data_IF_095373363463
#
_entry.id   IF_095373363463
#
_cell.length_a   1.000
_cell.length_b   1.000
_cell.length_c   1.000
_cell.angle_alpha   90.00
_cell.angle_beta   90.00
_cell.angle_gamma   90.00
#
_symmetry.space_group_name_H-M   'P 1'
#
loop_
_entity.id
_entity.type
_entity.pdbx_description
1 polymer ?
#
# COMPACT_ATOMS: atom_id res chain seq x y z
N UNK A 1 -13.37 21.31 -12.21
CA UNK A 1 -14.01 22.83 -12.60
C UNK A 1 -12.91 23.83 -12.93
N UNK A 2 -12.62 24.58 -13.64
CA UNK A 2 -11.73 25.85 -13.57
C UNK A 2 -12.32 26.45 -13.05
N UNK A 3 -10.82 27.01 -12.15
CA UNK A 3 -10.80 28.06 -11.41
C UNK A 3 -10.11 29.43 -12.18
N UNK A 4 -10.58 30.43 -11.62
CA UNK A 4 -10.36 31.68 -11.99
C UNK A 4 -9.42 32.83 -11.83
N UNK A 5 -10.01 32.36 -9.73
CA UNK A 5 -9.49 33.34 -8.71
C UNK A 5 -8.77 32.42 -7.63
N UNK A 6 -7.97 32.70 -6.84
CA UNK A 6 -7.18 31.87 -5.59
C UNK A 6 -7.76 32.08 -5.06
N UNK A 7 -9.22 32.60 -4.57
CA UNK A 7 -10.40 31.99 -3.49
C UNK A 7 -11.17 30.62 -4.20
N UNK A 8 -11.34 30.82 -5.35
CA UNK A 8 -11.97 29.62 -6.02
C UNK A 8 -11.06 28.34 -5.98
N UNK A 9 -9.98 28.46 -6.36
CA UNK A 9 -8.24 27.61 -6.05
C UNK A 9 -8.59 26.81 -4.55
N UNK A 10 -8.77 28.15 -3.84
CA UNK A 10 -8.89 27.46 -2.25
C UNK A 10 -9.88 27.08 -1.62
N UNK A 11 -11.27 27.26 -2.38
CA UNK A 11 -12.42 25.99 -2.10
C UNK A 11 -12.59 25.18 -2.87
N UNK A 12 -11.93 24.98 -4.26
CA UNK A 12 -12.17 23.72 -5.20
C UNK A 12 -11.48 22.64 -4.72
N UNK A 13 -9.73 22.84 -3.83
CA UNK A 13 -8.15 21.99 -3.81
C UNK A 13 -8.38 20.99 -3.32
N UNK A 14 -9.67 20.74 -2.37
CA UNK A 14 -9.42 19.46 -1.82
C UNK A 14 -10.63 18.17 -2.77
N UNK A 15 -11.42 18.76 -3.01
CA UNK A 15 -12.77 18.16 -4.44
C UNK A 15 -11.64 17.87 -5.62
N UNK A 16 -10.97 19.21 -6.21
CA UNK A 16 -9.70 18.29 -6.83
C UNK A 16 -8.98 17.31 -6.84
N UNK A 17 -8.42 17.37 -5.67
CA UNK A 17 -7.55 16.25 -4.72
C UNK A 17 -8.38 14.75 -4.84
N UNK A 18 -9.37 15.02 -4.61
CA UNK A 18 -10.46 13.67 -4.44
C UNK A 18 -10.49 13.23 -5.77
N UNK A 19 -10.97 13.87 -7.00
CA UNK A 19 -11.24 13.64 -8.34
C UNK A 19 -10.12 12.93 -8.94
N UNK A 20 -8.82 13.87 -8.65
CA UNK A 20 -7.77 12.79 -9.37
C UNK A 20 -7.27 11.80 -8.91
N UNK A 21 -7.27 11.57 -7.55
CA UNK A 21 -6.66 10.29 -6.77
C UNK A 21 -7.92 8.95 -7.04
N UNK A 22 -9.02 9.46 -6.81
CA UNK A 22 -10.57 8.22 -7.33
C UNK A 22 -10.39 7.96 -5.26
N UNK A 23 -9.78 8.97 -4.32
CA UNK A 23 -10.00 8.78 -3.15
C UNK A 23 -11.57 8.66 -2.93
N UNK A 24 -12.06 7.84 -1.82
CA UNK A 24 -13.60 8.20 -1.95
C UNK A 24 -14.34 9.62 -0.81
N UNK A 25 -12.92 9.84 -0.68
CA UNK A 25 -13.58 11.48 0.09
C UNK A 25 -12.19 12.23 0.37
N UNK A 26 -11.90 13.70 1.20
CA UNK A 26 -11.40 14.32 1.74
C UNK A 26 -11.96 13.90 2.86
N UNK A 27 -11.03 14.39 4.04
CA UNK A 27 -11.25 14.58 5.35
C UNK A 27 -11.49 16.27 5.88
N UNK A 28 -10.90 16.65 4.91
CA UNK A 28 -10.91 18.42 5.02
C UNK A 28 -12.11 18.96 5.61
N UNK A 29 -12.37 19.25 6.62
CA UNK A 29 -13.28 20.17 7.12
C UNK A 29 -13.75 21.37 6.69
N UNK A 30 -13.33 22.14 5.25
CA UNK A 30 -13.35 23.35 4.68
C UNK A 30 -12.69 24.25 5.51
N UNK A 31 -12.07 24.41 6.56
CA UNK A 31 -11.30 25.56 6.98
C UNK A 31 -9.86 25.47 7.03
N UNK A 32 -9.42 26.83 7.45
CA UNK A 32 -7.84 26.73 7.49
C UNK A 32 -7.52 27.20 8.72
N UNK A 33 -6.61 26.14 9.78
CA UNK A 33 -5.69 26.69 10.59
C UNK A 33 -5.13 27.81 10.53
N UNK A 34 -4.47 27.85 11.99
CA UNK A 34 -3.42 29.04 11.96
C UNK A 34 -2.49 29.36 10.60
N UNK A 35 -2.15 30.29 10.17
CA UNK A 35 -1.48 30.30 9.55
C UNK A 35 -0.05 30.20 9.98
N UNK A 36 0.86 29.34 9.34
CA UNK A 36 2.14 28.63 9.55
C UNK A 36 3.14 30.01 9.81
N UNK A 37 3.86 30.05 10.25
CA UNK A 37 5.09 31.31 10.27
C UNK A 37 6.04 31.06 9.22
N UNK A 38 6.26 32.86 8.62
CA UNK A 38 6.46 33.38 7.04
C UNK A 38 8.24 32.50 7.22
N UNK A 39 8.68 32.24 8.59
CA UNK A 39 9.88 32.54 8.94
C UNK A 39 10.25 30.70 8.73
N UNK A 40 9.02 30.02 8.69
CA UNK A 40 9.11 28.41 8.49
C UNK A 40 9.85 27.97 7.50
N UNK A 41 10.02 26.79 7.24
CA UNK A 41 10.46 25.70 6.21
C UNK A 41 9.53 24.86 5.37
N UNK A 42 8.61 24.94 6.79
CA UNK A 42 7.30 23.82 6.43
C UNK A 42 6.05 25.09 5.64
N UNK A 43 5.97 24.44 4.42
CA UNK A 43 5.15 25.41 3.23
C UNK A 43 3.84 24.87 3.65
N UNK A 44 2.97 23.79 4.33
CA UNK A 44 1.77 23.71 4.70
C UNK A 44 1.92 22.27 5.98
N UNK A 45 0.65 21.99 6.57
CA UNK A 45 0.33 20.89 7.64
C UNK A 45 -0.94 20.57 7.01
N UNK A 46 -1.70 19.44 6.87
CA UNK A 46 -2.79 18.97 6.98
C UNK A 46 -2.68 18.32 8.74
N UNK A 47 -3.96 19.10 9.89
CA UNK A 47 -4.18 19.23 10.92
C UNK A 47 -4.98 17.88 11.56
N UNK A 48 -4.43 16.83 12.63
CA UNK A 48 -5.06 16.08 12.74
C UNK A 48 -6.73 16.54 13.17
N UNK A 49 -7.24 17.75 13.33
CA UNK A 49 -8.31 18.45 13.27
C UNK A 49 -9.52 18.51 12.16
N UNK A 50 -8.64 18.21 11.29
CA UNK A 50 -8.94 18.07 9.79
C UNK A 50 -8.84 19.81 9.26
N UNK A 51 -8.24 20.66 9.68
CA UNK A 51 -7.98 21.80 9.08
C UNK A 51 -6.64 21.84 8.22
N UNK A 52 -6.29 22.57 7.18
CA UNK A 52 -5.38 22.58 6.58
C UNK A 52 -4.25 24.49 7.36
N UNK A 53 -3.03 24.17 7.30
CA UNK A 53 -2.54 25.32 7.70
C UNK A 53 -1.51 25.93 6.73
N UNK A 54 -1.62 26.83 5.53
CA UNK A 54 -0.53 27.14 4.65
C UNK A 54 0.46 28.34 5.33
N UNK A 55 2.03 28.60 4.94
CA UNK A 55 2.35 29.12 5.29
C UNK A 55 2.67 30.44 3.87
N UNK A 56 2.31 31.75 4.03
CA UNK A 56 1.84 32.57 3.62
C UNK A 56 3.04 32.88 2.37
N UNK A 57 4.24 32.55 2.94
CA UNK A 57 5.28 33.17 1.70
C UNK A 57 5.65 32.19 0.66
N UNK A 58 5.51 30.98 1.05
CA UNK A 58 5.47 29.64 0.46
C UNK A 58 3.73 28.96 -0.47
N UNK A 59 3.25 29.58 -0.22
CA UNK A 59 2.19 29.40 -0.77
C UNK A 59 0.88 30.38 -1.17
N UNK A 60 0.31 31.32 -0.13
CA UNK A 60 -0.56 31.80 0.16
C UNK A 60 -0.33 33.25 -1.07
N UNK A 61 0.87 33.45 -1.38
CA UNK A 61 1.86 34.70 -2.02
C UNK A 61 1.91 34.34 -3.14
N UNK A 62 2.57 33.23 -3.49
CA UNK A 62 2.48 32.18 -4.92
C UNK A 62 1.49 32.59 -5.45
N UNK A 63 0.22 31.98 -4.76
CA UNK A 63 -0.97 31.80 -5.19
C UNK A 63 -1.64 33.00 -5.78
N UNK A 64 -1.75 33.84 -4.98
CA UNK A 64 -2.30 35.01 -5.21
C UNK A 64 -1.46 35.81 -6.45
N UNK A 65 -0.24 35.53 -6.31
CA UNK A 65 0.51 36.56 -6.92
C UNK A 65 0.16 35.80 -8.62
N UNK A 66 0.31 34.74 -8.81
CA UNK A 66 -0.24 34.02 -9.68
C UNK A 66 -1.49 34.60 -10.20
N UNK A 67 -2.89 34.60 -9.45
CA UNK A 67 -4.03 34.97 -10.03
C UNK A 67 -4.09 36.14 -10.28
N UNK A 68 -2.73 37.04 -9.86
CA UNK A 68 -3.14 38.51 -10.03
C UNK A 68 -2.35 38.79 -11.56
N UNK A 69 -1.28 38.32 -11.95
CA UNK A 69 -0.41 37.86 -13.02
C UNK A 69 -0.91 36.95 -14.08
N UNK A 70 -2.48 36.76 -14.37
CA UNK A 70 -2.92 35.42 -15.12
C UNK A 70 -2.81 36.27 -16.31
N UNK A 71 -2.23 34.89 -17.13
CA UNK A 71 -2.54 35.50 -18.67
C UNK A 71 -1.91 36.22 -19.37
N UNK A 72 -0.71 36.97 -18.50
CA UNK A 72 0.50 37.33 -18.88
C UNK A 72 1.44 36.14 -19.15
N UNK A 73 1.35 36.68 -20.89
CA UNK A 73 2.25 35.29 -21.96
C UNK A 73 3.73 35.77 -21.64
N UNK A 74 4.21 34.23 -21.48
CA UNK A 74 6.12 34.40 -21.25
C UNK A 74 6.44 35.16 -19.49
N UNK A 75 5.54 34.12 -18.87
CA UNK A 75 6.06 34.41 -17.58
C UNK A 75 7.28 34.31 -17.06
N UNK A 76 7.73 34.29 -16.07
CA UNK A 76 9.57 33.63 -16.25
C UNK A 76 9.38 32.30 -15.52
N UNK A 77 10.77 31.36 -16.17
CA UNK A 77 10.65 29.90 -15.71
C UNK A 77 10.70 29.92 -14.23
N UNK A 78 11.39 30.95 -13.56
CA UNK A 78 10.97 31.14 -12.38
C UNK A 78 9.67 31.35 -11.44
N UNK A 79 8.98 32.30 -12.14
CA UNK A 79 7.97 32.60 -11.31
C UNK A 79 7.44 31.66 -11.81
N UNK A 80 6.66 30.70 -12.65
CA UNK A 80 6.18 29.24 -12.86
C UNK A 80 6.05 28.52 -11.85
N UNK A 81 8.15 28.19 -12.00
CA UNK A 81 8.51 27.15 -10.80
C UNK A 81 7.86 27.33 -9.37
N UNK A 82 7.95 28.94 -9.07
CA UNK A 82 7.86 29.34 -7.52
C UNK A 82 6.07 29.36 -7.47
N UNK A 83 5.13 29.35 -8.26
CA UNK A 83 3.60 28.82 -8.29
C UNK A 83 3.60 27.00 -8.57
N UNK A 84 4.17 26.49 -8.87
CA UNK A 84 4.12 25.25 -9.36
C UNK A 84 4.19 24.57 -7.64
N UNK A 85 5.23 24.93 -7.26
CA UNK A 85 6.18 24.41 -5.61
C UNK A 85 4.97 24.80 -4.87
N UNK A 86 4.50 25.96 -4.74
CA UNK A 86 2.97 25.92 -4.35
C UNK A 86 1.51 25.81 -4.95
N UNK A 87 1.62 24.72 -5.52
CA UNK A 87 0.47 24.09 -5.57
C UNK A 87 0.52 22.66 -5.75
N UNK A 88 2.04 22.25 -5.32
CA UNK A 88 2.47 20.94 -5.11
C UNK A 88 2.17 20.75 -3.35
N UNK A 89 2.25 21.94 -3.04
CA UNK A 89 2.35 21.74 -1.23
C UNK A 89 1.36 21.86 -1.19
N UNK A 90 -0.15 22.60 -1.80
CA UNK A 90 -1.23 22.44 -1.68
C UNK A 90 -2.02 20.99 -2.06
N UNK A 91 -1.31 20.42 -3.28
CA UNK A 91 -1.84 18.93 -3.35
C UNK A 91 -1.11 17.92 -2.50
N UNK A 92 -0.26 18.48 -1.15
CA UNK A 92 0.81 17.29 -0.45
C UNK A 92 -0.25 17.50 0.37
N UNK A 93 -0.28 18.58 1.27
CA UNK A 93 -1.45 18.75 2.41
C UNK A 93 -3.29 17.77 2.09
N UNK A 94 -3.36 18.05 0.83
CA UNK A 94 -4.57 17.21 0.80
C UNK A 94 -4.34 15.99 0.46
N UNK A 95 -3.57 15.56 -0.02
CA UNK A 95 -3.09 14.31 -0.03
C UNK A 95 -3.17 13.34 1.25
N UNK A 96 -2.38 14.07 2.82
CA UNK A 96 -2.35 13.92 3.73
C UNK A 96 -4.21 13.70 3.95
N UNK A 97 -4.78 14.37 3.88
CA UNK A 97 -6.33 14.26 3.78
C UNK A 97 -7.54 13.56 3.40
N UNK A 98 -6.76 12.46 2.16
CA UNK A 98 -7.34 11.81 1.26
C UNK A 98 -7.75 10.28 1.96
N UNK A 99 -9.11 9.94 1.87
CA UNK A 99 -9.49 8.99 2.76
C UNK A 99 -10.18 8.13 2.05
N UNK A 100 -10.06 6.47 2.34
CA UNK A 100 -11.15 5.38 2.28
C UNK A 100 -12.46 5.37 2.72
N UNK A 101 -13.22 4.82 1.99
CA UNK A 101 -14.90 4.55 2.93
C UNK A 101 -14.41 4.46 4.23
N UNK A 102 -15.44 4.90 5.47
CA UNK A 102 -15.55 4.51 6.90
C UNK A 102 -14.38 4.92 7.24
N UNK A 103 -13.37 5.81 6.63
CA UNK A 103 -11.62 6.16 7.43
C UNK A 103 -12.00 7.40 7.15
N UNK A 104 -10.84 7.96 8.17
CA UNK A 104 -11.21 9.53 8.47
C UNK A 104 -9.66 10.19 8.98
N UNK A 105 -8.97 11.04 8.22
CA UNK A 105 -7.04 11.46 8.76
C UNK A 105 -6.99 11.71 10.69
N UNK A 106 -8.25 11.59 11.21
CA UNK A 106 -7.64 12.01 12.62
C UNK A 106 -7.50 10.47 12.82
N UNK A 107 -8.03 9.43 12.72
CA UNK A 107 -8.04 7.89 12.89
C UNK A 107 -6.62 7.31 13.10
N UNK A 108 -6.33 7.92 11.62
CA UNK A 108 -4.36 7.53 12.32
C UNK A 108 -3.54 8.03 13.22
N UNK A 109 -3.77 9.42 13.98
CA UNK A 109 -2.91 10.17 14.52
C UNK A 109 -2.33 9.26 15.71
N UNK A 110 -2.89 8.33 16.31
CA UNK A 110 -1.88 7.58 17.08
C UNK A 110 -0.88 6.24 16.39
N UNK A 111 -1.09 6.04 15.85
CA UNK A 111 0.03 5.19 14.71
C UNK A 111 0.95 6.24 14.28
N UNK A 112 0.73 7.20 13.50
CA UNK A 112 1.45 8.02 13.22
C UNK A 112 2.92 8.82 13.64
N UNK A 113 1.92 8.67 15.27
CA UNK A 113 3.20 9.24 16.45
C UNK A 113 3.63 7.88 17.14
N UNK A 114 3.54 6.77 16.85
CA UNK A 114 3.75 5.20 17.75
C UNK A 114 3.81 4.09 17.03
N UNK A 115 3.21 4.13 15.74
CA UNK A 115 3.93 3.20 15.34
C UNK A 115 4.95 2.91 14.66
N UNK A 116 5.99 1.91 14.39
CA UNK A 116 7.45 1.65 13.47
C UNK A 116 7.21 2.23 12.26
N UNK A 117 7.83 3.03 11.40
CA UNK A 117 7.79 3.33 9.96
C UNK A 117 6.70 4.09 9.58
N UNK A 118 5.39 4.75 10.23
CA UNK A 118 4.03 4.99 9.74
C UNK A 118 4.51 6.47 9.27
N UNK A 119 5.32 7.44 10.10
CA UNK A 119 5.32 8.64 9.81
C UNK A 119 6.33 8.70 8.09
N UNK A 120 7.40 8.19 8.42
CA UNK A 120 8.58 7.76 6.98
C UNK A 120 7.77 7.54 5.89
N UNK A 121 6.90 6.34 5.80
CA UNK A 121 5.73 6.26 4.66
C UNK A 121 4.84 6.97 4.55
N UNK A 122 4.35 7.62 5.13
CA UNK A 122 3.34 8.84 4.72
C UNK A 122 3.70 9.91 4.25
N UNK A 123 4.53 10.35 4.94
CA UNK A 123 5.22 11.56 4.11
C UNK A 123 5.85 10.80 3.05
N UNK A 124 6.72 10.22 2.95
CA UNK A 124 7.29 9.91 1.69
C UNK A 124 6.25 9.41 0.33
N UNK A 125 5.36 8.63 0.88
CA UNK A 125 4.20 8.66 -0.50
C UNK A 125 3.93 9.88 -0.70
N UNK A 126 3.07 10.44 0.53
CA UNK A 126 2.30 11.95 -0.13
C UNK A 126 3.52 12.73 -0.78
N UNK A 127 4.55 13.08 -0.48
CA UNK A 127 5.80 13.84 -1.46
C UNK A 127 5.25 13.21 -2.50
N UNK A 128 6.05 11.68 -2.63
CA UNK A 128 5.61 11.14 -4.44
C UNK A 128 4.60 11.30 -5.13
N UNK A 129 3.30 11.38 -4.66
CA UNK A 129 2.30 11.12 -4.88
C UNK A 129 1.98 12.68 -5.56
N UNK A 130 2.08 13.74 -5.03
CA UNK A 130 1.79 14.92 -4.97
C UNK A 130 2.87 15.76 -6.32
N UNK A 131 3.92 14.75 -6.55
CA UNK A 131 4.80 14.96 -7.56
C UNK A 131 4.50 14.48 -9.05
N UNK A 132 3.39 13.34 -8.66
CA UNK A 132 3.17 12.35 -9.99
C UNK A 132 2.52 13.18 -10.50
N UNK A 133 0.92 13.42 -9.52
CA UNK A 133 -0.13 13.95 -10.01
C UNK A 133 -0.60 15.11 -10.01
N UNK A 134 0.52 15.72 -9.88
CA UNK A 134 0.53 17.58 -10.01
C UNK A 134 0.13 18.04 -11.24
N UNK A 135 0.41 17.45 -12.71
CA UNK A 135 -0.21 17.85 -13.86
C UNK A 135 -1.49 17.80 -14.23
N UNK A 136 -1.78 16.63 -13.46
CA UNK A 136 -3.48 16.26 -13.32
C UNK A 136 -4.60 17.31 -12.47
N UNK A 137 -3.88 17.39 -11.70
CA UNK A 137 -4.10 18.58 -10.69
C UNK A 137 -4.44 19.60 -11.41
N UNK A 138 -3.33 20.51 -12.11
CA UNK A 138 -3.35 21.62 -12.45
C UNK A 138 -4.40 21.58 -14.01
N UNK A 139 -4.52 20.21 -13.87
CA UNK A 139 -5.91 20.35 -15.45
C UNK A 139 -7.10 20.31 -15.13
N UNK A 140 -7.57 19.41 -14.27
CA UNK A 140 -8.86 19.26 -13.62
C UNK A 140 -8.77 20.92 -12.83
N UNK A 141 -8.15 21.71 -12.40
CA UNK A 141 -8.31 22.98 -11.61
C UNK A 141 -8.25 23.60 -13.03
N UNK A 142 -7.80 23.40 -14.57
CA UNK A 142 -7.64 24.47 -15.57
C UNK A 142 -6.76 25.55 -15.38
N UNK A 143 -5.39 25.25 -14.55
CA UNK A 143 -4.28 26.45 -14.06
C UNK A 143 -3.59 26.52 -15.07
N UNK A 144 -3.50 25.68 -16.04
CA UNK A 144 -2.26 25.77 -17.08
C UNK A 144 -3.28 27.29 -18.05
N UNK A 145 -5.00 27.63 -18.07
CA UNK A 145 -5.27 29.21 -18.31
C UNK A 145 -4.78 30.27 -17.66
N UNK A 146 -4.24 30.12 -16.31
CA UNK A 146 -4.24 30.85 -15.69
C UNK A 146 -2.40 31.08 -15.39
N UNK A 147 -1.68 30.21 -15.55
CA UNK A 147 -0.40 30.45 -15.57
C UNK A 147 0.04 29.50 -17.05
N UNK A 148 0.33 29.79 -18.08
CA UNK A 148 0.48 28.84 -19.19
C UNK A 148 1.87 28.60 -19.08
N UNK A 149 2.41 27.53 -19.45
CA UNK A 149 3.55 26.66 -19.59
C UNK A 149 3.46 26.39 -17.72
N UNK A 150 2.97 26.28 -16.78
CA UNK A 150 3.25 25.75 -15.41
C UNK A 150 3.61 24.32 -15.61
N UNK A 151 3.17 23.59 -16.47
CA UNK A 151 3.11 21.90 -16.39
C UNK A 151 4.60 21.42 -17.01
N UNK A 152 5.33 22.59 -17.54
CA UNK A 152 6.73 22.36 -18.44
C UNK A 152 7.74 22.61 -17.64
N UNK A 153 7.67 23.40 -16.17
CA UNK A 153 8.71 23.67 -15.19
C UNK A 153 8.97 22.26 -14.23
N UNK A 154 9.76 22.19 -13.64
CA UNK A 154 9.69 20.97 -12.43
C UNK A 154 10.14 21.46 -11.49
N UNK A 155 9.48 20.95 -10.47
CA UNK A 155 9.82 21.22 -8.75
C UNK A 155 10.57 20.15 -8.55
N UNK A 156 11.28 21.00 -7.15
CA UNK A 156 12.00 19.84 -6.22
C UNK A 156 11.60 18.86 -5.52
N UNK A 157 11.83 17.64 -4.77
CA UNK A 157 11.70 16.84 -3.68
C UNK A 157 11.92 17.60 -2.79
N UNK A 158 11.14 18.04 -1.80
CA UNK A 158 11.17 18.51 -0.33
C UNK A 158 11.71 17.41 1.03
N UNK A 159 11.54 16.41 0.57
CA UNK A 159 11.44 15.05 1.93
C UNK A 159 12.29 14.27 1.22
N UNK A 160 14.00 14.61 0.68
CA UNK A 160 15.18 13.61 0.66
C UNK A 160 15.48 12.40 1.91
N UNK A 161 14.92 12.70 2.79
CA UNK A 161 14.86 11.61 3.65
C UNK A 161 14.15 10.49 3.92
N UNK A 162 12.86 10.92 3.51
CA UNK A 162 12.19 9.48 3.01
C UNK A 162 11.53 9.00 1.82
N UNK A 163 11.75 10.09 0.95
CA UNK A 163 11.34 9.70 -0.91
C UNK A 163 12.09 8.52 -1.21
N UNK A 164 13.75 8.24 -0.99
CA UNK A 164 14.42 7.45 -2.05
C UNK A 164 14.04 5.87 -1.25
N UNK A 165 13.46 5.84 0.22
CA UNK A 165 12.58 4.66 1.09
C UNK A 165 11.81 3.96 0.62
N UNK A 166 10.72 4.99 0.16
CA UNK A 166 9.59 4.98 -0.42
C UNK A 166 9.51 4.54 -1.89
N UNK A 167 10.57 4.83 -2.71
CA UNK A 167 10.80 4.68 -4.07
C UNK A 167 11.46 3.10 -4.18
N UNK A 168 12.39 2.70 -2.93
CA UNK A 168 12.85 1.51 -3.40
C UNK A 168 11.70 0.38 -2.41
N UNK A 169 11.28 0.83 -1.79
CA UNK A 169 9.58 0.14 -1.19
C UNK A 169 8.84 -0.14 -2.69
N UNK A 170 8.60 0.65 -3.12
CA UNK A 170 7.63 0.36 -4.08
C UNK A 170 8.18 -0.35 -5.36
N UNK A 171 9.37 0.06 -5.88
CA UNK A 171 10.07 -0.62 -6.62
C UNK A 171 10.51 -2.16 -6.52
N UNK A 172 10.73 -2.60 -5.01
CA UNK A 172 10.50 -3.68 -4.97
C UNK A 172 9.48 -4.56 -4.90
N UNK A 173 8.10 -3.99 -4.14
CA UNK A 173 6.53 -4.48 -4.11
C UNK A 173 7.03 -4.78 -5.73
N UNK A 174 7.03 -3.89 -6.87
CA UNK A 174 6.53 -4.30 -8.39
C UNK A 174 7.28 -5.59 -8.37
N UNK A 175 8.56 -5.57 -8.90
CA UNK A 175 9.73 -6.99 -8.47
C UNK A 175 8.71 -7.89 -7.88
N UNK A 176 8.10 -7.72 -6.58
CA UNK A 176 7.59 -8.73 -6.27
C UNK A 176 6.01 -9.50 -6.52
N UNK A 177 4.86 -8.80 -6.84
CA UNK A 177 3.92 -8.63 -6.83
C UNK A 177 3.31 -8.36 -8.68
N UNK A 178 4.47 -7.85 -9.39
CA UNK A 178 3.90 -6.76 -10.56
C UNK A 178 2.39 -5.82 -10.79
N UNK A 179 2.36 -5.21 -9.20
CA UNK A 179 1.64 -3.73 -9.33
C UNK A 179 2.69 -3.04 -9.48
N UNK A 180 2.31 -2.47 -10.49
CA UNK A 180 3.05 -0.98 -11.02
C UNK A 180 3.52 0.11 -10.14
N UNK A 181 5.18 0.83 -9.84
CA UNK A 181 5.18 1.51 -8.95
C UNK A 181 4.01 2.63 -8.79
N UNK A 182 3.95 3.04 -9.74
CA UNK A 182 2.97 4.59 -9.65
C UNK A 182 2.04 4.56 -9.56
N UNK A 183 1.14 2.98 -9.50
CA UNK A 183 -0.06 2.82 -9.37
C UNK A 183 -0.22 2.07 -7.86
N UNK A 184 0.91 1.52 -7.07
CA UNK A 184 0.87 1.21 -5.68
C UNK A 184 0.84 2.83 -5.11
N UNK A 185 1.93 4.19 -5.64
CA UNK A 185 1.76 5.14 -4.89
C UNK A 185 0.57 5.87 -4.63
N UNK A 186 -0.19 5.40 -5.92
CA UNK A 186 -1.28 5.99 -6.29
C UNK A 186 -2.48 5.32 -5.03
N UNK A 187 -2.46 4.21 -5.34
CA UNK A 187 -3.46 3.13 -3.90
C UNK A 187 -2.78 3.61 -2.45
N UNK A 188 -1.62 3.78 -1.98
CA UNK A 188 -1.26 4.44 -0.93
C UNK A 188 -1.49 5.53 -0.42
N UNK A 189 -1.51 6.55 -1.43
CA UNK A 189 -1.87 7.89 -1.15
C UNK A 189 -3.55 8.05 -1.09
N UNK A 190 -4.73 7.21 -1.54
CA UNK A 190 -5.87 7.68 -1.25
C UNK A 190 -6.16 6.59 0.50
N UNK A 191 -5.17 6.26 1.45
CA UNK A 191 -5.78 5.49 2.36
C UNK A 191 -4.93 6.36 3.71
N UNK A 192 -5.57 6.83 4.76
CA UNK A 192 -4.82 7.39 5.99
C UNK A 192 -3.59 6.19 6.36
N UNK A 193 -2.49 6.84 6.85
CA UNK A 193 -1.01 6.74 7.54
C UNK A 193 -0.95 4.90 8.00
N UNK A 194 -1.89 4.72 9.13
CA UNK A 194 -2.12 3.59 9.74
C UNK A 194 -2.75 2.57 8.88
N UNK A 195 -3.03 2.88 7.74
CA UNK A 195 -3.33 1.49 6.43
C UNK A 195 -2.90 1.23 4.95
N UNK A 196 -1.28 2.29 5.29
CA UNK A 196 -0.66 2.08 4.03
C UNK A 196 0.01 0.80 3.85
N UNK A 197 0.75 0.45 5.08
CA UNK A 197 1.86 -1.19 5.04
C UNK A 197 0.49 -1.96 4.88
N UNK A 198 -0.70 -2.14 5.28
CA UNK A 198 -1.60 -3.10 4.91
C UNK A 198 -2.11 -3.01 3.63
N UNK A 199 -2.18 -1.95 2.31
CA UNK A 199 -2.56 -2.00 1.36
C UNK A 199 -1.26 -2.17 0.46
N UNK A 200 -0.02 -1.85 0.53
CA UNK A 200 0.81 -2.75 -0.01
C UNK A 200 1.44 -3.99 0.48
N UNK A 201 1.00 -4.30 2.08
CA UNK A 201 1.04 -6.12 2.16
C UNK A 201 0.03 -7.11 1.29
N UNK A 202 -0.92 -6.36 1.23
CA UNK A 202 -2.31 -6.95 0.11
C UNK A 202 -1.78 -7.45 -1.22
N UNK A 203 -1.50 -5.95 -1.89
CA UNK A 203 -0.82 -5.94 -2.59
C UNK A 203 0.50 -7.20 -3.15
N UNK A 204 0.96 -7.27 -2.27
CA UNK A 204 1.74 -8.64 -2.35
C UNK A 204 1.28 -9.99 -1.64
N UNK A 205 0.16 -9.92 -1.03
CA UNK A 205 -0.57 -10.79 -0.64
C UNK A 205 -1.05 -11.53 -1.59
N UNK A 206 -2.10 -10.65 -2.67
CA UNK A 206 -2.89 -11.06 -3.60
C UNK A 206 -2.41 -11.83 -4.97
N UNK A 207 -1.13 -11.45 -5.07
CA UNK A 207 -0.67 -11.28 -6.17
C UNK A 207 0.24 -12.82 -5.88
N UNK A 208 0.79 -13.34 -4.42
CA UNK A 208 1.27 -14.35 -4.39
C UNK A 208 0.46 -15.76 -4.65
N UNK A 209 1.08 -16.95 -4.16
CA UNK A 209 0.46 -18.33 -4.55
C UNK A 209 -0.15 -18.45 -3.02
N UNK A 210 -0.62 -17.68 -2.09
CA UNK A 210 -1.02 -17.68 -1.03
C UNK A 210 -2.69 -17.13 -1.26
N UNK A 211 -3.28 -16.45 -2.27
CA UNK A 211 -4.44 -16.41 -2.32
C UNK A 211 -5.32 -17.78 -2.79
N UNK A 212 -5.94 -18.26 -2.26
CA UNK A 212 -6.33 -19.68 -2.94
C UNK A 212 -6.43 -20.82 -1.80
N UNK A 213 -4.83 -20.72 -0.81
CA UNK A 213 -3.86 -21.27 -0.54
C UNK A 213 -4.62 -21.35 1.67
N UNK A 214 -5.14 -20.00 2.14
CA UNK A 214 -5.50 -19.93 3.03
C UNK A 214 -6.72 -19.23 3.06
N UNK A 215 -8.05 -19.42 4.12
CA UNK A 215 -9.20 -19.33 4.13
C UNK A 215 -9.40 -17.68 4.70
N UNK A 216 -10.75 -17.28 3.73
CA UNK A 216 -10.69 -16.11 3.62
C UNK A 216 -11.06 -15.22 5.15
N UNK A 217 -11.03 -16.32 5.64
CA UNK A 217 -11.41 -15.46 7.07
C UNK A 217 -10.40 -15.35 7.91
N UNK A 218 -8.90 -15.92 7.55
CA UNK A 218 -7.26 -15.75 7.73
C UNK A 218 -7.05 -15.15 6.91
N UNK A 219 -7.65 -14.17 6.12
CA UNK A 219 -6.60 -13.09 5.13
C UNK A 219 -6.74 -11.85 5.47
N UNK A 220 -6.95 -11.36 6.20
CA UNK A 220 -6.72 -9.94 7.44
C UNK A 220 -5.72 -10.16 8.30
N UNK A 221 -5.96 -11.41 9.00
CA UNK A 221 -4.68 -11.77 9.79
C UNK A 221 -3.34 -11.79 8.87
N UNK A 222 -3.36 -12.40 8.07
CA UNK A 222 -2.09 -12.99 6.95
C UNK A 222 -1.38 -12.00 6.29
N UNK A 223 -2.47 -10.56 5.65
CA UNK A 223 -2.07 -9.49 5.87
C UNK A 223 -1.46 -8.41 7.01
N UNK A 224 -1.87 -8.43 7.80
CA UNK A 224 -1.59 -7.48 9.19
C UNK A 224 0.05 -8.68 9.39
N UNK A 225 0.09 -9.87 9.70
CA UNK A 225 1.88 -10.42 9.90
C UNK A 225 2.56 -9.78 8.45
N UNK A 226 2.11 -9.64 7.63
CA UNK A 226 2.80 -9.14 6.18
C UNK A 226 3.02 -7.45 6.72
N UNK A 227 2.15 -6.49 6.69
CA UNK A 227 2.05 -5.65 6.92
C UNK A 227 3.01 -4.82 8.07
N UNK A 228 2.94 -5.69 9.21
CA UNK A 228 3.92 -5.46 10.56
C UNK A 228 5.27 -5.96 10.60
N UNK A 229 5.84 -6.57 9.61
CA UNK A 229 6.89 -7.43 9.46
C UNK A 229 7.83 -6.30 8.50
N UNK A 230 6.77 -5.52 7.27
CA UNK A 230 7.44 -4.50 7.06
C UNK A 230 7.44 -2.88 7.50
N UNK A 231 6.64 -3.00 8.41
CA UNK A 231 6.88 -1.50 9.24
C UNK A 231 7.89 -1.40 10.35
N UNK A 232 8.13 -2.45 10.78
CA UNK A 232 9.60 -3.02 11.94
C UNK A 232 10.94 -2.55 10.99
N UNK A 233 10.78 -2.94 9.77
CA UNK A 233 12.25 -3.10 9.23
C UNK A 233 12.02 -1.51 8.55
N UNK A 234 10.78 -1.19 7.89
CA UNK A 234 11.34 0.62 7.38
C UNK A 234 11.18 1.55 8.47
N UNK A 235 11.00 1.28 9.59
CA UNK A 235 11.13 2.58 10.75
C UNK A 235 12.67 2.32 11.03
N UNK A 236 13.64 1.64 10.32
CA UNK A 236 14.87 2.14 10.37
C UNK A 236 15.40 3.49 9.46
N UNK A 237 14.23 3.93 8.67
CA UNK A 237 14.47 5.25 8.27
C UNK A 237 15.09 6.20 8.52
N UNK A 238 13.78 6.42 9.90
CA UNK A 238 14.20 7.34 10.76
C UNK A 238 15.26 7.04 11.77
N UNK A 239 16.12 5.97 11.50
CA UNK A 239 17.49 5.72 12.38
C UNK A 239 18.67 5.93 11.42
N UNK A 240 18.72 5.87 10.38
CA UNK A 240 19.64 6.85 9.36
C UNK A 240 20.23 8.25 9.71
N UNK A 241 21.49 8.39 9.74
CA UNK A 241 22.12 9.71 10.19
C UNK A 241 21.66 10.58 9.08
N UNK A 242 21.59 11.65 8.95
CA UNK A 242 20.87 12.97 8.18
C UNK A 242 22.17 12.86 6.79
N UNK A 243 23.60 12.39 7.43
CA UNK A 243 24.28 12.59 5.97
C UNK A 243 23.97 10.91 5.23
N UNK A 244 23.03 9.50 5.66
CA UNK A 244 22.71 8.84 4.58
C UNK A 244 22.47 9.24 3.54
N UNK A 245 23.15 9.13 2.43
CA UNK A 245 22.75 9.09 0.82
C UNK A 245 21.23 8.43 0.50
N UNK A 246 20.54 8.66 -0.78
CA UNK A 246 19.62 8.03 -1.48
C UNK A 246 19.31 6.58 -1.61
N UNK A 247 20.50 6.30 -1.62
CA UNK A 247 20.87 4.44 -2.38
C UNK A 247 20.40 3.63 -0.68
N UNK A 248 21.26 4.33 0.56
CA UNK A 248 21.36 3.57 1.71
C UNK A 248 19.68 4.20 2.17
N UNK A 249 19.07 4.97 1.96
CA UNK A 249 17.96 5.15 2.60
C UNK A 249 16.70 4.17 1.40
N UNK A 250 16.78 4.07 -0.28
CA UNK A 250 16.60 3.25 -1.18
C UNK A 250 16.45 1.56 -0.61
N UNK A 251 17.39 1.21 0.30
CA UNK A 251 18.13 0.06 0.48
C UNK A 251 17.31 -0.55 1.70
N UNK A 252 16.88 0.48 2.40
CA UNK A 252 15.80 -0.18 4.27
C UNK A 252 14.89 -0.14 3.28
N UNK A 253 14.28 0.40 2.23
CA UNK A 253 12.61 0.61 1.91
C UNK A 253 12.61 -0.59 1.05
N UNK A 254 13.74 -1.20 0.30
CA UNK A 254 13.62 -2.65 0.18
C UNK A 254 13.67 -3.63 0.56
N UNK A 255 14.33 -3.55 1.93
CA UNK A 255 14.50 -4.40 2.85
C UNK A 255 13.40 -4.59 3.66
N UNK A 256 12.05 -3.48 3.90
CA UNK A 256 11.06 -3.96 4.32
C UNK A 256 10.02 -4.44 3.75
N UNK A 257 10.15 -4.67 2.24
CA UNK A 257 9.37 -5.52 1.18
C UNK A 257 10.37 -6.89 1.64
N UNK A 258 11.64 -7.31 2.09
CA UNK A 258 12.16 -8.69 2.01
C UNK A 258 11.78 -9.29 3.09
N UNK A 259 11.66 -8.54 3.98
CA UNK A 259 11.04 -9.12 5.53
C UNK A 259 9.33 -9.41 5.10
N UNK A 260 8.64 -8.74 4.76
CA UNK A 260 7.33 -9.04 4.15
C UNK A 260 6.99 -10.08 3.62
N UNK A 261 8.11 -10.24 2.19
CA UNK A 261 8.04 -11.54 1.43
C UNK A 261 8.38 -12.69 2.29
N UNK A 262 9.20 -12.67 3.20
CA UNK A 262 9.33 -13.88 4.34
C UNK A 262 8.35 -14.53 5.16
N UNK A 263 7.64 -13.12 5.53
CA UNK A 263 6.46 -13.87 5.95
C UNK A 263 5.56 -14.56 4.98
N UNK A 264 5.24 -14.33 4.25
CA UNK A 264 4.50 -14.64 3.12
C UNK A 264 5.13 -16.09 2.78
N UNK A 265 6.42 -16.24 2.71
CA UNK A 265 7.63 -17.63 2.38
C UNK A 265 7.08 -18.46 3.79
N UNK A 266 6.60 -18.06 4.88
CA UNK A 266 6.68 -19.14 5.98
C UNK A 266 5.00 -19.41 6.11
N UNK A 267 4.31 -18.39 5.69
CA UNK A 267 2.68 -18.70 5.63
C UNK A 267 2.68 -19.64 4.42
N UNK A 268 3.09 -19.37 3.44
CA UNK A 268 3.10 -20.08 2.34
C UNK A 268 3.37 -21.90 2.92
N UNK A 269 4.44 -22.21 3.64
CA UNK A 269 4.40 -23.50 4.14
C UNK A 269 4.03 -24.17 5.58
N UNK A 270 3.52 -23.07 5.93
CA UNK A 270 2.61 -23.38 7.11
C UNK A 270 1.27 -24.18 6.57
N UNK A 271 0.79 -23.29 5.28
CA UNK A 271 -0.44 -23.78 4.54
C UNK A 271 -0.52 -24.88 3.43
N UNK A 272 0.86 -25.47 3.20
CA UNK A 272 1.24 -26.02 2.32
C UNK A 272 1.62 -27.99 2.77
N UNK A 273 1.62 -27.88 4.42
CA UNK A 273 1.63 -28.85 5.18
C UNK A 273 0.21 -29.68 4.94
N UNK A 274 -0.11 -30.91 4.76
CA UNK A 274 -1.43 -31.54 5.06
C UNK A 274 -1.45 -31.59 6.83
N UNK A 275 -2.98 -31.51 6.81
CA UNK A 275 -3.20 -30.71 8.25
C UNK A 275 -2.90 -31.90 9.24
N UNK A 276 -2.78 -31.68 10.60
CA UNK A 276 -2.17 -32.83 11.51
C UNK A 276 -2.96 -33.81 11.66
N UNK A 277 -4.21 -33.87 12.00
CA UNK A 277 -5.19 -35.15 11.57
C UNK A 277 -5.13 -35.71 9.93
N UNK A 278 -4.71 -35.08 9.17
CA UNK A 278 -4.42 -35.92 7.82
C UNK A 278 -3.28 -37.17 7.54
N UNK A 279 -1.73 -36.04 8.80
CA UNK A 279 -0.65 -36.99 8.69
C UNK A 279 -0.61 -38.51 9.05
N UNK A 280 -1.51 -38.21 10.58
CA UNK A 280 -1.98 -39.38 11.09
C UNK A 280 -2.14 -40.50 10.40
N UNK A 281 -3.04 -40.52 9.36
CA UNK A 281 -3.68 -41.50 8.87
C UNK A 281 -3.30 -42.48 7.79
N UNK A 282 -2.13 -41.85 7.30
CA UNK A 282 -0.75 -42.15 6.38
C UNK A 282 0.48 -43.21 7.28
N UNK A 283 0.24 -43.34 8.24
CA UNK A 283 1.14 -44.02 9.32
C UNK A 283 0.47 -45.50 9.52
N UNK A 284 -1.06 -45.19 10.18
CA UNK A 284 -1.71 -46.60 10.34
C UNK A 284 -1.90 -47.56 9.21
N UNK A 285 -2.01 -47.61 7.64
CA UNK A 285 -2.25 -48.34 6.92
C UNK A 285 -1.64 -48.77 6.11
N UNK A 286 0.30 -48.20 6.45
CA UNK A 286 1.25 -48.94 5.96
C UNK A 286 1.62 -50.29 6.49
N UNK A 287 1.12 -50.87 7.91
CA UNK A 287 1.50 -51.68 8.68
C UNK A 287 1.21 -53.02 8.93
N UNK A 288 -0.55 -52.32 8.17
CA UNK A 288 -1.26 -53.83 8.28
C UNK A 288 -1.27 -54.90 7.14
N UNK A 289 -0.18 -54.47 6.19
CA UNK A 289 -0.12 -55.39 4.65
C UNK A 289 1.34 -56.41 4.92
N UNK A 290 1.65 -56.74 6.29
CA UNK A 290 2.74 -57.63 6.51
C UNK A 290 2.90 -58.54 6.78
N UNK A 291 1.78 -59.32 7.29
CA UNK A 291 1.72 -60.24 8.07
C UNK A 291 1.17 -61.83 7.21
N UNK A 292 2.76 -62.17 6.59
CA UNK A 292 2.58 -63.23 5.35
C UNK A 292 3.93 -63.40 5.36
N UNK A 293 4.87 -63.91 5.75
CA UNK A 293 5.90 -64.97 4.72
C UNK A 293 6.30 -65.67 6.25
N UNK A 294 6.30 -67.14 6.52
CA UNK A 294 6.88 -67.87 7.37
C UNK A 294 8.11 -67.90 7.39
N UNK A 295 9.14 -68.62 8.25
CA UNK A 295 9.94 -68.95 9.26
C UNK A 295 10.59 -70.13 8.26
N UNK A 296 12.48 -69.29 7.93
CA UNK A 296 13.77 -70.26 7.98
C UNK A 296 14.63 -69.32 8.92
N UNK A 297 15.58 -69.52 9.42
CA UNK A 297 16.07 -70.38 10.34
C UNK A 297 17.47 -70.39 10.09
N UNK A 298 17.93 -69.99 11.42
CA UNK A 298 19.48 -69.80 11.54
C UNK A 298 20.09 -69.09 12.54
N UNK A 299 20.43 -69.32 13.94
CA UNK A 299 20.80 -69.13 15.16
C UNK A 299 22.38 -69.09 15.57
N UNK A 300 23.16 -69.36 16.17
CA UNK A 300 23.73 -67.43 16.93
C UNK A 300 25.35 -67.46 17.06
N UNK A 301 25.97 -66.51 17.65
CA UNK A 301 26.69 -65.84 17.96
C UNK A 301 26.61 -64.17 17.95
N UNK A 302 27.63 -63.40 19.19
CA UNK A 302 27.45 -63.86 20.32
C UNK A 302 27.92 -62.48 21.09
N UNK A 303 28.15 -62.10 22.39
CA UNK A 303 29.12 -61.32 23.12
C UNK A 303 28.61 -59.74 23.28
N UNK A 304 27.81 -59.37 23.97
CA UNK A 304 28.61 -58.36 25.33
C UNK A 304 29.25 -57.28 24.87
N UNK A 305 29.34 -56.19 25.84
CA UNK A 305 29.20 -55.80 27.02
C UNK A 305 28.80 -55.09 28.05
N UNK A 306 28.00 -55.25 29.18
CA UNK A 306 27.75 -53.90 30.33
C UNK A 306 27.74 -52.54 30.56
N UNK A 307 26.65 -51.98 31.20
CA UNK A 307 26.72 -50.32 31.67
C UNK A 307 25.33 -49.54 31.87
N UNK A 308 24.27 -50.07 32.93
CA UNK A 308 24.49 -49.62 34.16
C UNK A 308 24.27 -47.85 34.33
N UNK A 309 23.38 -46.95 34.91
CA UNK A 309 22.57 -47.73 35.83
C UNK A 309 21.56 -46.22 36.30
N UNK A 310 20.60 -47.18 37.45
CA UNK A 310 19.54 -46.12 38.08
C UNK A 310 19.54 -44.73 37.29
N UNK A 311 17.98 -43.94 37.92
CA UNK A 311 17.05 -44.92 39.17
C UNK A 311 15.61 -44.03 38.68
N UNK A 312 14.98 -45.13 39.70
CA UNK A 312 13.28 -44.53 40.46
C UNK A 312 12.77 -43.26 40.21
N UNK A 313 10.90 -43.18 40.35
CA UNK A 313 10.30 -44.26 40.49
C UNK A 313 9.04 -43.18 41.12
N UNK A 314 7.48 -44.16 41.24
CA UNK A 314 6.40 -43.52 41.61
C UNK A 314 5.62 -42.98 40.55
N UNK A 315 4.36 -43.26 40.49
CA UNK A 315 2.89 -44.39 41.03
C UNK A 315 2.72 -42.50 41.99
N UNK A 316 0.87 -42.37 41.89
CA UNK A 316 0.35 -43.55 42.22
C UNK A 316 -1.25 -42.73 41.95
N UNK A 317 -2.00 -43.76 41.04
CA UNK A 317 -3.48 -43.83 41.52
C UNK A 317 -4.64 -42.47 41.00
N UNK A 318 -5.57 -43.33 40.18
CA UNK A 318 -6.80 -42.69 40.13
C UNK A 318 -7.96 -43.33 41.01
N UNK A 319 -8.85 -42.73 41.40
CA UNK A 319 -9.95 -42.81 40.60
C UNK A 319 -11.04 -41.48 40.61
N UNK A 320 -12.00 -41.21 40.55
CA UNK A 320 -13.32 -42.26 40.14
C UNK A 320 -14.49 -41.27 39.40
N UNK A 321 -15.38 -42.12 38.34
CA UNK A 321 -16.34 -41.80 38.01
C UNK A 321 -18.21 -41.96 38.90
N UNK A 322 -19.03 -41.26 38.41
CA UNK A 322 -19.96 -41.84 38.59
C UNK A 322 -21.41 -41.73 37.82
N UNK A 323 -21.94 -42.52 37.15
CA UNK A 323 -23.07 -42.37 35.75
C UNK A 323 -24.51 -42.09 35.94
N UNK A 324 -24.82 -41.43 35.35
CA UNK A 324 -26.63 -41.52 35.22
C UNK A 324 -27.02 -41.18 33.45
N UNK A 325 -27.31 -42.39 33.05
CA UNK A 325 -28.50 -42.77 32.76
C UNK A 325 -29.07 -42.40 31.80
N UNK A 326 -29.94 -43.18 30.55
CA UNK A 326 -30.92 -42.25 29.22
C UNK A 326 -31.89 -42.71 29.67
N UNK A 327 -33.03 -41.93 29.09
CA UNK A 327 -34.34 -42.00 28.92
C UNK A 327 -34.47 -41.16 27.72
N UNK A 328 -35.03 -41.53 26.77
CA UNK A 328 -35.49 -41.58 25.17
C UNK A 328 -36.95 -41.18 25.11
N UNK A 329 -37.10 -39.94 24.48
CA UNK A 329 -38.69 -39.30 24.20
C UNK A 329 -38.21 -38.71 22.47
N UNK A 330 -38.95 -39.23 21.74
CA UNK A 330 -39.14 -38.76 20.31
C UNK A 330 -39.82 -37.15 20.16
N UNK A 331 -39.46 -36.67 19.89
CA UNK A 331 -40.56 -35.03 19.90
C UNK A 331 -40.49 -34.30 18.40
N UNK A 332 -41.36 -34.30 17.85
CA UNK A 332 -41.03 -33.65 16.48
C UNK A 332 -40.22 -32.37 16.54
N UNK A 333 -39.48 -31.68 15.17
CA UNK A 333 -38.76 -30.49 15.18
C UNK A 333 -39.51 -29.38 15.42
N UNK A 334 -39.39 -28.42 16.16
CA UNK A 334 -40.10 -26.72 15.56
C UNK A 334 -39.55 -26.84 14.94
N UNK A 335 -40.40 -25.31 14.19
CA UNK A 335 -40.53 -24.99 12.94
C UNK A 335 -39.16 -23.82 12.89
N UNK A 336 -38.23 -23.96 11.99
CA UNK A 336 -37.10 -23.03 11.97
C UNK A 336 -37.93 -21.76 12.14
N UNK A 337 -36.48 -20.73 13.06
CA UNK A 337 -37.59 -19.26 13.15
C UNK A 337 -36.77 -18.71 11.88
N UNK A 338 -37.64 -17.61 11.33
CA UNK A 338 -37.44 -16.48 10.25
C UNK A 338 -35.73 -16.00 10.20
N UNK A 339 -35.55 -16.42 9.17
CA UNK A 339 -34.55 -15.86 8.97
C UNK A 339 -34.27 -14.02 9.71
N UNK A 340 -33.07 -14.00 10.32
CA UNK A 340 -32.78 -12.73 10.92
C UNK A 340 -32.60 -11.71 9.58
N UNK A 341 -33.55 -10.46 9.52
CA UNK A 341 -33.41 -9.35 8.88
C UNK A 341 -32.08 -8.77 8.98
N UNK A 342 -31.09 -8.39 7.63
CA UNK A 342 -29.97 -8.11 7.64
C UNK A 342 -30.25 -6.90 7.83
N UNK A 343 -29.21 -6.48 8.82
CA UNK A 343 -29.24 -4.75 8.68
C UNK A 343 -29.32 -3.96 7.45
N UNK A 344 -29.62 -2.76 7.84
CA UNK A 344 -30.55 -1.89 6.42
C UNK A 344 -29.10 -1.06 5.74
N UNK A 345 -27.47 -1.81 6.29
CA UNK A 345 -26.46 -1.03 5.71
C UNK A 345 -26.18 -2.26 4.65
N UNK A 346 -26.63 -3.84 4.75
CA UNK A 346 -26.01 -4.73 4.35
C UNK A 346 -27.17 -4.65 3.13
N UNK A 347 -28.36 -4.75 3.48
CA UNK A 347 -29.44 -4.42 2.39
C UNK A 347 -28.84 -3.41 1.40
N UNK A 348 -28.27 -2.25 1.74
CA UNK A 348 -28.00 -1.19 1.06
C UNK A 348 -26.45 -1.10 -0.36
N UNK A 349 -25.62 -2.29 0.33
CA UNK A 349 -24.62 -2.87 -0.34
C UNK A 349 -25.06 -4.02 -1.61
N UNK A 350 -25.69 -4.51 -0.84
CA UNK A 350 -26.48 -5.66 -2.55
C UNK A 350 -27.20 -5.00 -3.73
N UNK A 351 -27.71 -3.93 -3.32
CA UNK A 351 -28.52 -3.08 -4.18
C UNK A 351 -27.51 -2.28 -5.01
N UNK A 352 -26.74 -1.74 -4.78
CA UNK A 352 -25.68 -1.15 -5.41
C UNK A 352 -24.99 -1.96 -6.48
N UNK A 353 -24.79 -3.00 -6.57
CA UNK A 353 -23.47 -3.76 -6.93
C UNK A 353 -24.42 -4.24 -8.73
N UNK A 354 -25.65 -4.37 -8.54
CA UNK A 354 -26.11 -4.67 -9.84
C UNK A 354 -27.38 -3.23 -11.08
N UNK A 355 -26.99 -2.47 -10.55
CA UNK A 355 -27.40 -1.45 -11.54
C UNK A 355 -26.61 -0.33 -12.17
N UNK A 356 -25.10 -0.55 -12.80
CA UNK A 356 -24.89 -0.11 -13.62
C UNK A 356 -24.97 -0.23 -15.28
N UNK A 357 -24.75 0.34 -16.07
CA UNK A 357 -25.12 -0.10 -17.50
C UNK A 357 -23.48 -0.60 -17.89
N UNK A 358 -23.61 -1.66 -18.54
CA UNK A 358 -22.13 -2.16 -19.04
C UNK A 358 -20.96 -0.89 -19.76
N UNK A 359 -19.71 -1.23 -19.32
CA UNK A 359 -18.60 0.01 -19.27
C UNK A 359 -18.14 -0.44 -21.25
N UNK A 360 -19.07 -0.31 -21.84
CA UNK A 360 -18.48 -0.32 -23.29
C UNK A 360 -17.73 0.24 -24.25
N UNK A 361 -16.50 0.65 -23.49
CA UNK A 361 -15.70 1.38 -24.14
C UNK A 361 -14.02 0.87 -23.82
N UNK A 362 -13.63 -0.02 -24.28
CA UNK A 362 -12.31 -0.38 -24.54
C UNK A 362 -12.33 -1.34 -25.69
N UNK A 363 -11.71 -0.17 -26.52
CA UNK A 363 -10.96 -0.89 -28.00
C UNK A 363 -9.73 -1.48 -27.94
N UNK A 364 -9.61 -3.05 -28.35
CA UNK A 364 -8.07 -3.09 -28.52
C UNK A 364 -7.40 -2.29 -29.27
N UNK A 365 -6.07 -2.21 -28.76
CA UNK A 365 -5.13 -1.89 -29.30
C UNK A 365 -5.31 -2.77 -30.66
N UNK A 366 -4.43 -2.00 -31.96
CA UNK A 366 -4.34 -3.12 -33.18
C UNK A 366 -2.47 -3.35 -32.75
N UNK A 367 -1.93 -4.38 -33.49
CA UNK A 367 -1.13 -4.82 -33.57
C UNK A 367 0.06 -4.30 -33.82
N UNK A 368 -0.32 -3.22 -34.62
CA UNK A 368 0.80 -2.71 -35.28
C UNK A 368 1.52 -1.27 -34.80
N UNK A 369 1.27 -1.43 -33.09
CA UNK A 369 1.81 -0.95 -31.60
C UNK A 369 2.47 -1.30 -30.87
N UNK A 370 2.82 -2.82 -31.31
CA UNK A 370 3.82 -3.66 -30.22
C UNK A 370 5.18 -3.10 -31.06
N UNK A 371 6.30 -2.42 -31.55
CA UNK A 371 7.14 -2.09 -32.17
C UNK A 371 8.49 -2.77 -31.45
N UNK A 372 8.95 -3.70 -32.06
CA UNK A 372 10.58 -4.20 -32.04
C UNK A 372 11.42 -3.75 -30.67
N UNK A 373 12.19 -4.31 -29.99
CA UNK A 373 13.65 -4.13 -29.48
C UNK A 373 14.54 -4.20 -30.80
N UNK A 374 15.73 -3.64 -30.88
CA UNK A 374 16.44 -4.00 -31.79
C UNK A 374 17.86 -3.71 -31.64
N UNK A 375 18.94 -4.44 -31.68
CA UNK A 375 20.53 -3.74 -31.32
C UNK A 375 20.78 -3.11 -32.76
N UNK A 376 21.88 -2.68 -32.89
CA UNK A 376 22.73 -1.66 -33.37
C UNK A 376 23.25 -1.78 -34.48
N UNK A 377 23.61 -1.26 -35.54
CA UNK A 377 25.14 -1.67 -36.71
C UNK A 377 25.22 0.25 -36.67
N UNK A 378 26.51 -0.18 -37.22
CA UNK A 378 27.16 1.41 -37.50
C UNK A 378 27.32 2.32 -38.83
N UNK A 379 27.65 3.43 -38.97
CA UNK A 379 28.10 4.32 -40.15
C UNK A 379 27.28 4.10 -41.41
N UNK A 380 27.72 5.04 -42.58
CA UNK A 380 28.48 6.32 -42.48
C UNK A 380 28.12 7.68 -43.02
N UNK A 381 28.87 8.29 -43.09
CA UNK A 381 28.51 9.83 -43.00
C UNK A 381 28.03 10.37 -44.37
N UNK A 382 27.19 11.09 -44.05
CA UNK A 382 26.59 11.47 -45.64
C UNK A 382 26.41 13.14 -45.97
N UNK A 383 27.31 14.16 -46.19
CA UNK A 383 27.95 15.14 -46.37
C UNK A 383 26.73 15.79 -47.57
N UNK A 384 26.17 17.00 -47.00
CA UNK A 384 25.72 17.62 -47.72
C UNK A 384 25.99 19.36 -47.46
N UNK A 385 25.83 20.25 -48.37
CA UNK A 385 26.14 21.54 -48.19
C UNK A 385 25.02 22.36 -48.35
N UNK A 386 24.67 23.55 -47.60
CA UNK A 386 24.36 24.82 -48.14
C UNK A 386 22.73 25.16 -47.40
N UNK A 387 22.39 26.21 -48.15
CA UNK A 387 23.15 27.50 -48.05
C UNK A 387 22.83 28.63 -46.91
N UNK A 388 24.21 29.28 -47.04
CA UNK A 388 24.34 30.60 -46.24
C UNK A 388 22.79 31.53 -46.46
N UNK A 389 22.51 32.31 -45.73
CA UNK A 389 21.92 33.65 -45.66
C UNK A 389 22.13 34.77 -45.50
N UNK A 390 22.99 35.87 -46.22
CA UNK A 390 23.01 37.14 -44.83
C UNK A 390 22.21 38.52 -45.15
N UNK A 391 22.06 38.45 -44.38
CA UNK A 391 21.32 39.77 -43.98
C UNK A 391 21.31 40.58 -42.56
#
# INVERSE_FOLDING_TARGET
MKVTTFRELMREQANAAVRISGAHHSSWNGRYGAPIAETSKTGGTANWNHTISYNPRHVDEPLQDMFRNNRVHNQDKAELRRYRDALRVVLHENAHLLSSEGREHSQAEAAFSREPGVRPLEEGVTELYSHQALNEYIDELGIDQVAPGIKEVRTQKVYPEYTPAVEGFAERIEQKSGVQRDELIGRLAVVPADQKFKVAAAAMYDNSRLRGMIPEDQREHAIGQVAKAMSAEFARVDKLPQSADADARRAVGMQAVVEGSKVISRLKKQWQMPAPGQQVQRGVGAEQGRTGQPERGGTPQSQSATGASLASSAATAAPASPAASAAAASSPAPPSPPAPALPPDIAAAARAGLSGPPLGSASRLSADRQGARGAGASAPAAQRQGPETQR
#
